data_IF_348782266601
#
_entry.id   IF_348782266601
#
_cell.length_a   1.000
_cell.length_b   1.000
_cell.length_c   1.000
_cell.angle_alpha   90.00
_cell.angle_beta   90.00
_cell.angle_gamma   90.00
#
_symmetry.space_group_name_H-M   'P 1'
#
loop_
_entity.id
_entity.type
_entity.pdbx_description
1 polymer ?
#
# COMPACT_ATOMS: atom_id res chain seq x y z
N UNK A 1 -26.05 -10.36 -29.40
CA UNK A 1 -25.72 -10.84 -28.03
C UNK A 1 -24.87 -9.77 -27.65
N UNK A 2 -25.10 -8.62 -26.93
CA UNK A 2 -24.28 -7.95 -26.22
C UNK A 2 -23.05 -8.44 -25.45
N UNK A 3 -21.75 -8.51 -25.69
CA UNK A 3 -21.07 -8.92 -24.26
C UNK A 3 -20.23 -7.68 -23.19
N UNK A 4 -20.62 -8.11 -22.10
CA UNK A 4 -20.66 -6.99 -21.29
C UNK A 4 -19.16 -7.17 -21.31
N UNK A 5 -18.38 -5.75 -20.97
CA UNK A 5 -16.91 -5.92 -20.88
C UNK A 5 -16.71 -6.46 -19.15
N UNK A 6 -15.42 -7.56 -19.58
CA UNK A 6 -15.46 -8.02 -17.95
C UNK A 6 -14.43 -7.23 -17.39
N UNK A 7 -14.72 -6.59 -15.99
CA UNK A 7 -14.26 -6.23 -15.36
C UNK A 7 -12.98 -6.52 -14.66
N UNK A 8 -11.72 -6.26 -15.23
CA UNK A 8 -10.51 -6.44 -14.49
C UNK A 8 -10.22 -5.83 -13.02
N UNK A 9 -10.21 -6.62 -12.18
CA UNK A 9 -10.37 -6.31 -10.12
C UNK A 9 -8.99 -6.06 -10.46
N UNK A 10 -8.54 -4.83 -10.16
CA UNK A 10 -6.75 -5.11 -9.68
C UNK A 10 -6.82 -5.77 -8.26
N UNK A 11 -6.22 -7.07 -8.63
CA UNK A 11 -5.40 -8.13 -7.85
C UNK A 11 -4.67 -7.26 -6.82
N UNK A 12 -4.79 -7.53 -5.40
CA UNK A 12 -4.09 -7.03 -4.28
C UNK A 12 -2.75 -7.83 -4.30
N UNK A 13 -1.53 -7.21 -3.81
CA UNK A 13 -0.58 -7.46 -3.93
C UNK A 13 -0.02 -7.84 -2.51
N UNK A 14 0.23 -8.74 -2.23
CA UNK A 14 0.56 -9.49 -0.75
C UNK A 14 1.79 -8.36 -0.37
N UNK A 15 1.95 -7.75 1.21
CA UNK A 15 2.67 -7.16 1.89
C UNK A 15 3.77 -7.95 2.61
N UNK A 16 4.60 -7.63 1.95
CA UNK A 16 5.86 -8.06 2.49
C UNK A 16 6.21 -7.80 4.47
N UNK A 17 6.47 -8.66 4.87
CA UNK A 17 6.99 -8.45 6.08
C UNK A 17 7.87 -7.84 6.49
N UNK A 18 9.06 -6.30 6.46
CA UNK A 18 10.20 -6.31 6.84
C UNK A 18 10.98 -7.35 8.03
N UNK A 19 12.09 -7.77 7.63
CA UNK A 19 12.67 -8.67 8.48
C UNK A 19 13.01 -7.99 9.64
N UNK A 20 13.03 -8.74 11.02
CA UNK A 20 14.11 -8.31 12.27
C UNK A 20 15.02 -8.38 12.59
N UNK A 21 16.14 -7.41 12.11
CA UNK A 21 17.63 -7.91 12.28
C UNK A 21 18.67 -7.26 11.92
N UNK A 22 18.49 -6.15 13.01
CA UNK A 22 19.49 -5.03 13.21
C UNK A 22 19.29 -3.90 13.93
N UNK A 23 19.64 -3.41 15.18
CA UNK A 23 19.67 -2.20 16.49
C UNK A 23 20.80 -1.58 15.28
N UNK A 24 20.00 -0.51 14.73
CA UNK A 24 19.59 0.94 14.48
C UNK A 24 19.16 1.20 13.30
N UNK A 25 18.84 2.48 13.76
CA UNK A 25 18.17 3.73 12.55
C UNK A 25 16.97 3.98 12.57
N UNK A 26 16.51 5.34 12.08
CA UNK A 26 15.30 5.78 11.79
C UNK A 26 14.98 5.36 10.19
N UNK A 27 14.95 4.29 10.35
CA UNK A 27 14.78 3.45 9.18
C UNK A 27 13.22 3.81 8.38
N UNK A 28 13.08 5.39 7.58
CA UNK A 28 11.69 5.07 6.70
C UNK A 28 12.43 4.73 5.63
N UNK A 29 11.63 3.49 5.25
CA UNK A 29 11.97 2.58 3.98
C UNK A 29 10.87 3.19 3.01
N UNK A 30 10.78 4.01 2.18
CA UNK A 30 9.88 3.98 0.68
C UNK A 30 9.85 3.59 -0.21
N UNK A 31 8.86 2.97 -0.73
CA UNK A 31 9.45 1.93 -1.89
C UNK A 31 7.96 2.63 -2.93
N UNK A 32 8.14 3.16 -4.51
CA UNK A 32 7.65 3.28 -5.42
C UNK A 32 7.64 2.70 -6.39
N UNK A 33 6.54 2.03 -6.98
CA UNK A 33 6.13 1.26 -8.24
C UNK A 33 5.00 1.86 -8.88
N UNK A 34 5.69 1.67 -10.14
CA UNK A 34 4.99 1.79 -11.50
C UNK A 34 4.98 1.53 -12.72
N UNK A 35 3.89 0.98 -12.76
CA UNK A 35 3.33 0.21 -14.16
C UNK A 35 2.47 1.07 -15.09
N UNK A 36 2.77 0.71 -16.11
CA UNK A 36 1.67 1.18 -17.58
C UNK A 36 1.88 -0.18 -18.34
N UNK A 37 0.76 0.07 -18.71
CA UNK A 37 0.08 -0.77 -20.06
C UNK A 37 -0.71 -0.02 -21.31
N UNK A 38 -0.59 -0.14 -22.45
CA UNK A 38 -1.52 -0.10 -23.88
C UNK A 38 -1.47 -0.42 -24.84
N UNK A 39 -2.75 -0.58 -25.19
CA UNK A 39 -3.12 -1.13 -26.42
C UNK A 39 -3.26 0.20 -27.52
N UNK A 40 -3.44 0.04 -28.62
CA UNK A 40 -4.17 0.78 -29.70
C UNK A 40 -4.32 0.18 -30.84
N UNK A 41 -5.84 0.48 -31.62
CA UNK A 41 -6.16 -0.29 -32.42
C UNK A 41 -6.51 0.90 -33.71
N UNK A 42 -7.21 0.33 -34.66
CA UNK A 42 -7.95 1.40 -35.78
C UNK A 42 -9.49 2.05 -34.87
N UNK A 43 -9.84 1.18 -33.87
CA UNK A 43 -11.64 1.98 -33.41
C UNK A 43 -10.90 2.77 -32.24
N UNK A 44 -10.01 2.90 -31.47
CA UNK A 44 -9.54 3.70 -30.29
C UNK A 44 -7.96 3.02 -29.72
N UNK A 45 -7.86 3.06 -28.21
CA UNK A 45 -7.41 2.63 -27.51
C UNK A 45 -7.28 2.57 -26.52
N UNK A 46 -6.86 2.06 -25.39
CA UNK A 46 -6.17 1.72 -23.98
C UNK A 46 -5.23 1.87 -23.55
N UNK A 47 -5.01 2.95 -22.16
CA UNK A 47 -3.95 2.70 -21.43
C UNK A 47 -4.26 2.62 -20.17
N UNK A 48 -3.38 2.20 -19.18
CA UNK A 48 -3.54 1.89 -17.69
C UNK A 48 -2.14 2.50 -16.71
N UNK A 49 -2.60 3.05 -16.26
CA UNK A 49 -1.54 3.77 -15.12
C UNK A 49 -1.74 3.21 -13.82
N UNK A 50 -0.61 2.42 -13.50
CA UNK A 50 -0.65 2.12 -12.05
C UNK A 50 0.65 2.36 -11.20
N UNK A 51 -0.02 3.29 -9.89
CA UNK A 51 1.57 4.08 -9.25
C UNK A 51 0.98 3.24 -7.60
N UNK A 52 1.93 2.74 -7.11
CA UNK A 52 1.59 2.38 -5.92
C UNK A 52 2.65 2.96 -5.03
N UNK A 53 2.83 3.20 -3.99
CA UNK A 53 3.78 3.56 -2.87
C UNK A 53 3.63 2.90 -1.38
N UNK A 54 4.54 3.05 -0.86
CA UNK A 54 4.43 2.37 0.54
C UNK A 54 5.35 3.11 1.05
N UNK A 55 4.99 3.74 2.28
CA UNK A 55 6.46 4.00 3.27
C UNK A 55 5.86 3.27 4.90
N UNK A 56 6.99 3.08 5.43
CA UNK A 56 6.99 2.58 6.49
C UNK A 56 8.05 3.42 7.52
N UNK A 57 7.70 3.57 9.17
CA UNK A 57 8.28 4.68 9.85
C UNK A 57 8.03 3.98 11.60
N UNK A 58 9.02 3.74 12.03
CA UNK A 58 8.82 3.88 13.26
C UNK A 58 8.92 5.12 14.18
N UNK A 59 8.38 5.07 15.29
CA UNK A 59 8.14 6.59 16.48
C UNK A 59 8.22 5.70 17.42
N UNK A 60 8.66 6.87 18.56
CA UNK A 60 8.69 6.73 20.17
C UNK A 60 6.93 7.11 20.04
N UNK A 61 6.64 5.99 20.77
CA UNK A 61 5.06 5.75 21.10
C UNK A 61 4.60 5.93 22.59
N UNK A 62 5.77 5.86 23.61
CA UNK A 62 5.63 6.44 24.59
C UNK A 62 6.94 7.06 25.39
N UNK A 63 7.22 7.84 25.59
CA UNK A 63 8.15 9.26 25.69
C UNK A 63 9.08 8.80 27.31
N UNK A 64 7.87 8.01 28.03
CA UNK A 64 8.04 7.61 29.87
C UNK A 64 9.02 6.03 29.52
N UNK A 65 8.20 5.42 28.64
CA UNK A 65 8.66 3.72 28.44
C UNK A 65 9.98 3.83 27.45
N UNK A 66 10.24 5.00 26.19
CA UNK A 66 11.07 4.74 25.26
C UNK A 66 10.48 3.75 24.18
N UNK A 67 9.26 3.26 24.38
CA UNK A 67 8.40 1.96 23.38
C UNK A 67 8.43 2.53 22.01
N UNK A 68 8.91 1.65 21.58
CA UNK A 68 8.28 2.13 19.83
C UNK A 68 7.42 2.00 19.43
N UNK A 69 6.15 2.37 18.74
CA UNK A 69 5.59 1.88 17.93
C UNK A 69 6.01 2.27 16.27
N UNK A 70 4.92 1.98 15.91
CA UNK A 70 5.36 1.40 13.49
C UNK A 70 4.04 1.77 13.10
N UNK A 71 4.08 2.93 12.00
CA UNK A 71 3.36 2.91 11.13
C UNK A 71 3.50 3.21 9.42
N UNK A 72 2.87 2.04 8.63
CA UNK A 72 2.69 1.88 7.45
C UNK A 72 1.27 2.86 6.94
N UNK A 73 1.67 3.19 5.26
CA UNK A 73 1.14 3.89 4.43
C UNK A 73 1.14 3.46 3.33
N UNK A 74 0.32 2.95 2.88
CA UNK A 74 0.65 2.13 1.29
C UNK A 74 -0.84 2.96 0.66
N UNK A 75 -0.38 3.33 -0.58
CA UNK A 75 -1.33 3.99 -1.64
C UNK A 75 -1.05 3.55 -2.94
N UNK A 76 -2.27 3.25 -3.62
CA UNK A 76 -2.79 2.99 -4.70
C UNK A 76 -3.10 3.93 -5.65
N UNK A 77 -3.04 4.47 -6.69
CA UNK A 77 -3.52 4.93 -7.57
C UNK A 77 -3.31 4.30 -9.11
N UNK A 78 -4.65 3.95 -9.62
CA UNK A 78 -4.79 3.46 -10.94
C UNK A 78 -5.85 4.30 -11.84
N UNK A 79 -5.30 4.79 -13.11
CA UNK A 79 -5.59 5.80 -14.06
C UNK A 79 -5.84 4.84 -15.62
N UNK A 80 -6.76 4.28 -15.67
CA UNK A 80 -7.27 3.81 -16.95
C UNK A 80 -8.23 5.20 -17.80
N UNK A 81 -8.01 5.19 -19.29
CA UNK A 81 -8.25 5.83 -20.19
C UNK A 81 -8.29 4.77 -21.45
N UNK A 82 -9.37 5.34 -22.00
CA UNK A 82 -10.48 4.97 -22.97
C UNK A 82 -10.44 5.67 -24.09
N UNK A 83 -9.77 5.54 -25.30
CA UNK A 83 -10.44 6.70 -26.23
C UNK A 83 -11.44 5.77 -27.50
N UNK A 84 -12.24 6.28 -27.77
CA UNK A 84 -13.32 5.76 -28.71
C UNK A 84 -13.09 6.67 -29.88
N UNK A 85 -12.92 6.39 -30.79
CA UNK A 85 -12.81 6.79 -32.30
C UNK A 85 -14.05 6.97 -32.93
N UNK A 86 -14.90 6.26 -32.79
CA UNK A 86 -16.18 5.86 -33.36
C UNK A 86 -17.47 7.26 -32.72
N UNK A 87 -17.01 6.45 -31.47
CA UNK A 87 -17.76 7.59 -30.71
C UNK A 87 -17.32 9.31 -30.50
N UNK A 88 -16.14 9.46 -30.87
CA UNK A 88 -15.44 10.89 -30.77
C UNK A 88 -14.72 11.30 -29.61
N UNK A 89 -15.17 10.56 -28.10
CA UNK A 89 -14.85 10.95 -26.79
C UNK A 89 -13.54 10.50 -26.19
N UNK A 90 -13.18 10.70 -25.62
CA UNK A 90 -12.38 9.75 -24.66
C UNK A 90 -13.04 9.87 -23.00
N UNK A 91 -12.97 8.41 -22.37
CA UNK A 91 -13.06 8.27 -21.19
C UNK A 91 -12.09 7.77 -20.16
N UNK A 92 -12.09 8.77 -19.18
CA UNK A 92 -10.65 8.23 -18.15
C UNK A 92 -11.01 7.81 -16.47
N UNK A 93 -11.07 6.92 -16.12
CA UNK A 93 -11.28 6.90 -14.74
C UNK A 93 -9.80 6.62 -13.42
N UNK A 94 -10.41 7.06 -12.76
CA UNK A 94 -9.41 7.42 -11.67
C UNK A 94 -9.51 6.55 -10.08
N UNK A 95 -8.82 5.79 -9.84
CA UNK A 95 -9.17 4.96 -8.20
C UNK A 95 -7.85 5.26 -7.83
N UNK A 96 -8.31 6.05 -6.46
CA UNK A 96 -6.89 5.39 -5.65
C UNK A 96 -7.49 5.36 -4.47
N UNK A 97 -6.74 4.80 -3.63
CA UNK A 97 -6.89 4.27 -2.23
C UNK A 97 -5.58 4.31 -1.41
N UNK A 98 -6.21 4.66 -0.21
CA UNK A 98 -5.17 4.52 0.97
C UNK A 98 -5.07 3.92 1.83
N UNK A 99 -4.03 3.21 2.46
CA UNK A 99 -4.38 2.08 3.59
C UNK A 99 -3.06 2.40 4.69
N UNK A 100 -3.59 3.05 5.77
CA UNK A 100 -2.68 3.26 6.90
C UNK A 100 -3.20 2.32 8.64
N UNK A 101 -1.63 1.84 8.71
CA UNK A 101 -2.04 0.64 9.75
C UNK A 101 -1.20 1.61 11.10
N UNK A 102 -1.59 1.85 11.94
CA UNK A 102 -0.72 2.43 12.95
C UNK A 102 -0.68 1.14 14.38
N UNK A 103 0.66 0.65 14.82
CA UNK A 103 0.68 -0.32 15.70
C UNK A 103 1.86 0.47 16.97
N UNK A 104 0.13 0.07 18.33
CA UNK A 104 1.12 0.65 19.40
C UNK A 104 1.37 -0.27 20.19
N UNK A 105 2.20 -0.41 21.06
CA UNK A 105 3.18 -1.18 22.20
C UNK A 105 1.73 -1.37 23.20
N UNK A 106 1.53 -2.63 23.68
CA UNK A 106 0.29 -3.05 24.70
C UNK A 106 1.37 -2.67 26.10
N UNK A 107 0.72 -1.81 26.92
CA UNK A 107 1.59 -2.30 28.58
C UNK A 107 1.45 -3.53 28.67
N UNK A 108 3.29 -3.66 28.81
CA UNK A 108 3.44 -4.79 29.80
C UNK A 108 3.00 -4.95 30.96
N UNK A 109 1.84 -5.65 31.91
CA UNK A 109 1.61 -5.98 32.96
C UNK A 109 3.10 -6.34 33.37
N UNK A 110 3.73 -5.72 33.99
CA UNK A 110 4.60 -6.17 34.87
C UNK A 110 4.46 -7.28 35.67
N UNK A 111 4.36 -8.33 36.07
CA UNK A 111 4.03 -8.99 37.36
C UNK A 111 5.00 -10.54 36.91
N UNK A 112 5.92 -10.27 36.83
CA UNK A 112 6.90 -11.46 36.59
C UNK A 112 7.75 -11.67 38.01
N UNK A 113 6.88 -11.98 39.16
CA UNK A 113 7.25 -12.18 40.14
C UNK A 113 8.31 -13.17 40.43
N UNK A 114 9.27 -12.97 40.82
CA UNK A 114 10.74 -13.85 40.77
C UNK A 114 10.09 -14.49 42.39
N UNK A 115 9.84 -15.51 42.03
CA UNK A 115 9.43 -16.75 43.52
C UNK A 115 10.62 -17.38 43.18
N UNK A 116 11.60 -17.03 44.49
CA UNK A 116 12.61 -17.77 45.46
C UNK A 116 11.97 -18.56 45.80
N UNK A 117 12.86 -19.99 45.46
CA UNK A 117 12.39 -21.42 46.26
C UNK A 117 13.38 -21.18 47.26
N UNK A 118 13.78 -21.23 48.66
CA UNK A 118 14.87 -21.72 49.85
C UNK A 118 15.14 -23.26 49.74
#
# INVERSE_FOLDING_TARGET
>A
MSKKPETHYCEYVEVVQPSSKSLQMNVSNEMQNKERSSYRDQYGGFSSNVTQSYKASEYVADKHTGQMGYKQEAKYTCTDRYVDKEEGYTREYQTQTKFTESVYPNKSSSSSKRINYY
#
